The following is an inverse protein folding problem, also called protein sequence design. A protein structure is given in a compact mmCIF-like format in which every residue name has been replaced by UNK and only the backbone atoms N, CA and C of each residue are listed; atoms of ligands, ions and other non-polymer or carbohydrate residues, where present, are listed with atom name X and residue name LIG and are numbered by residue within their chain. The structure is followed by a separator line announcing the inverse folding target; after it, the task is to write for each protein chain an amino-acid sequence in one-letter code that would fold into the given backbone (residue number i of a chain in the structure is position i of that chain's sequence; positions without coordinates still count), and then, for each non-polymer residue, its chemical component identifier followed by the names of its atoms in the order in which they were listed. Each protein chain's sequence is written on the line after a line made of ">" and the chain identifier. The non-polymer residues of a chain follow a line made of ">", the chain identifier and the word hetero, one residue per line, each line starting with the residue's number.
data_IF_691874000017
#
_entry.id   IF_691874000017
#
_cell.length_a   1.000
_cell.length_b   1.000
_cell.length_c   1.000
_cell.angle_alpha   90.00
_cell.angle_beta   90.00
_cell.angle_gamma   90.00
#
_symmetry.space_group_name_H-M   'P 1'
#
loop_
_entity.id
_entity.type
_entity.pdbx_description
1 polymer ?
#
# COMPACT_ATOMS: atom_id res chain seq x y z
N UNK A 1 -6.76 30.24 -43.94
CA UNK A 1 -7.32 29.68 -43.33
C UNK A 1 -6.35 28.77 -42.26
N UNK A 2 -6.70 29.34 -40.53
CA UNK A 2 -6.15 28.74 -39.54
C UNK A 2 -7.22 26.67 -39.46
N UNK A 3 -6.51 26.28 -39.24
CA UNK A 3 -6.46 25.93 -37.58
C UNK A 3 -6.30 24.62 -37.04
N UNK A 4 -5.34 24.07 -35.85
CA UNK A 4 -5.02 22.66 -35.31
C UNK A 4 -4.29 21.69 -35.81
N UNK A 5 -3.35 22.10 -35.27
CA UNK A 5 -1.81 21.45 -34.59
C UNK A 5 -1.85 20.87 -33.62
N UNK A 6 -1.47 19.26 -33.41
CA UNK A 6 -1.11 18.68 -32.17
C UNK A 6 -1.61 18.17 -31.29
N UNK A 7 -1.35 17.10 -30.41
CA UNK A 7 -1.24 16.43 -29.28
C UNK A 7 -2.33 15.25 -28.94
N UNK A 8 -2.04 14.22 -29.27
CA UNK A 8 -2.66 12.91 -29.07
C UNK A 8 -1.50 11.84 -28.62
N UNK A 9 -0.65 11.85 -27.87
CA UNK A 9 -0.39 10.49 -28.24
C UNK A 9 0.94 10.41 -26.80
N UNK A 10 0.50 10.60 -25.62
CA UNK A 10 1.52 10.31 -24.33
C UNK A 10 0.60 9.62 -23.18
N UNK A 11 -0.55 10.08 -22.83
CA UNK A 11 -1.33 9.79 -21.90
C UNK A 11 -2.16 8.65 -21.96
N UNK A 12 -2.77 8.29 -22.68
CA UNK A 12 -3.37 7.35 -22.77
C UNK A 12 -2.79 6.00 -22.56
N UNK A 13 -1.26 5.65 -23.10
CA UNK A 13 -0.66 4.66 -22.83
C UNK A 13 0.07 4.82 -21.51
N UNK A 14 0.50 5.73 -20.87
CA UNK A 14 1.07 5.74 -19.65
C UNK A 14 0.27 5.48 -18.70
N UNK A 15 -1.23 5.36 -18.56
CA UNK A 15 -2.50 5.19 -17.92
C UNK A 15 -3.10 3.38 -18.37
N UNK A 16 -2.45 2.74 -19.59
CA UNK A 16 -2.53 1.54 -19.83
C UNK A 16 -1.43 0.71 -19.52
N UNK A 17 -0.39 1.33 -19.13
CA UNK A 17 0.85 0.55 -19.03
C UNK A 17 0.52 0.76 -17.26
N UNK A 18 0.35 1.97 -16.55
CA UNK A 18 0.03 1.53 -15.24
C UNK A 18 -1.40 0.95 -14.75
N UNK A 19 -2.03 1.03 -15.45
CA UNK A 19 -3.14 -0.08 -15.05
C UNK A 19 -3.11 -1.46 -15.60
N UNK A 20 -1.88 -1.69 -16.35
CA UNK A 20 -1.06 -3.54 -16.12
C UNK A 20 -0.13 -3.62 -14.86
N UNK A 21 0.33 -2.52 -13.89
CA UNK A 21 0.76 -3.02 -12.62
C UNK A 21 0.23 -2.75 -11.82
N UNK A 22 -1.15 -2.46 -11.93
CA UNK A 22 -1.95 -2.46 -10.35
C UNK A 22 -3.32 -2.77 -10.98
N UNK A 23 -4.12 -3.70 -10.44
CA UNK A 23 -5.78 -4.19 -10.28
C UNK A 23 -6.35 -3.54 -9.72
N UNK A 24 -7.28 -2.75 -10.14
CA UNK A 24 -8.41 -1.68 -9.50
C UNK A 24 -9.49 -2.45 -9.33
N UNK A 25 -10.24 -2.89 -8.15
CA UNK A 25 -11.55 -3.78 -7.88
C UNK A 25 -12.58 -2.11 -7.48
N UNK A 26 -13.05 -1.68 -8.38
CA UNK A 26 -13.86 -0.42 -7.63
C UNK A 26 -15.04 -1.33 -7.24
N UNK A 27 -15.03 -1.16 -5.89
CA UNK A 27 -16.77 -1.73 -5.10
C UNK A 27 -17.69 -1.10 -5.21
N UNK A 28 -18.65 -1.23 -5.89
CA UNK A 28 -20.18 -0.47 -6.34
C UNK A 28 -21.01 0.11 -5.61
N UNK A 29 -21.30 -0.60 -3.99
CA UNK A 29 -22.08 -0.01 -2.91
C UNK A 29 -21.17 -0.33 -1.62
N UNK A 30 -20.93 0.79 -1.21
CA UNK A 30 -20.65 0.76 0.18
C UNK A 30 -22.69 0.96 1.58
N UNK A 31 -22.90 -0.21 1.16
CA UNK A 31 -23.80 -0.22 2.46
C UNK A 31 -23.37 -1.45 2.74
N UNK A 32 -23.04 -1.18 4.11
CA UNK A 32 -21.93 -1.88 4.85
C UNK A 32 -23.34 -3.35 5.81
N UNK A 33 -23.73 -4.62 5.81
CA UNK A 33 -24.46 -5.00 6.44
C UNK A 33 -23.33 -5.99 7.88
N UNK A 34 -23.61 -5.67 8.83
CA UNK A 34 -22.84 -6.17 10.01
C UNK A 34 -23.32 -7.48 9.83
N UNK A 35 -22.29 -8.81 10.07
CA UNK A 35 -21.95 -9.84 10.10
C UNK A 35 -21.89 -10.52 8.35
N UNK A 36 -20.21 -10.39 7.50
CA UNK A 36 -19.76 -11.35 7.03
C UNK A 36 -18.38 -10.67 7.46
N UNK A 37 -17.92 -10.65 8.25
CA UNK A 37 -16.46 -10.61 8.29
C UNK A 37 -15.78 -11.53 9.07
N UNK A 38 -15.68 -12.86 8.70
CA UNK A 38 -15.37 -14.07 9.18
C UNK A 38 -13.96 -14.26 8.12
N UNK A 39 -12.83 -14.51 8.54
CA UNK A 39 -12.08 -15.45 7.93
C UNK A 39 -11.03 -15.22 6.65
N UNK A 40 -11.32 -14.15 6.30
CA UNK A 40 -10.40 -14.04 4.63
C UNK A 40 -10.23 -12.21 4.54
N UNK A 41 -10.09 -11.99 5.58
CA UNK A 41 -10.26 -10.11 5.83
C UNK A 41 -8.56 -9.76 5.66
N UNK A 42 -7.65 -10.24 5.95
CA UNK A 42 -6.24 -9.65 5.39
C UNK A 42 -5.18 -9.84 4.11
N UNK A 43 -5.11 -8.71 4.08
CA UNK A 43 -4.21 -8.46 2.82
C UNK A 43 -4.43 -7.42 1.55
N UNK A 44 -5.15 -6.26 1.69
CA UNK A 44 -5.28 -5.42 0.73
C UNK A 44 -4.76 -3.99 0.98
N UNK A 45 -4.28 -3.26 0.08
CA UNK A 45 -3.50 -1.68 0.29
C UNK A 45 -4.53 -0.93 0.07
N UNK A 46 -4.51 0.33 0.61
CA UNK A 46 -4.53 1.91 0.52
C UNK A 46 -6.05 2.38 0.04
N UNK A 47 -6.85 2.09 0.76
CA UNK A 47 -8.01 2.65 0.41
C UNK A 47 -8.05 3.89 -0.05
N UNK A 48 -8.48 4.37 -1.19
CA UNK A 48 -8.42 5.41 -1.99
C UNK A 48 -9.44 6.04 -2.28
N UNK A 49 -10.26 7.21 -0.58
CA UNK A 49 -11.52 7.48 -0.97
C UNK A 49 -11.69 8.74 -2.00
N UNK A 50 -12.78 8.70 -2.89
CA UNK A 50 -13.14 9.63 -3.82
C UNK A 50 -14.42 10.03 -3.17
N UNK A 51 -14.32 11.27 -2.27
CA UNK A 51 -15.43 12.26 -2.08
C UNK A 51 -15.25 12.84 -0.94
N UNK A 52 -16.22 13.78 -0.43
CA UNK A 52 -16.40 14.91 -0.23
C UNK A 52 -17.60 14.39 1.53
N UNK A 53 -16.95 13.63 2.57
CA UNK A 53 -17.60 12.87 3.93
C UNK A 53 -18.31 11.73 3.43
N UNK A 54 -18.51 11.30 4.14
CA UNK A 54 -19.27 9.64 4.54
C UNK A 54 -20.76 9.26 3.93
N UNK A 55 -21.37 9.67 3.25
CA UNK A 55 -22.48 9.37 2.42
C UNK A 55 -21.72 10.04 0.77
N UNK A 56 -20.20 10.34 0.61
CA UNK A 56 -20.38 10.61 -0.53
C UNK A 56 -18.81 9.91 -1.45
N UNK A 57 -18.42 9.08 -0.74
CA UNK A 57 -17.54 8.07 -1.17
C UNK A 57 -18.35 7.46 -2.47
N UNK A 58 -17.71 7.81 -3.76
CA UNK A 58 -18.00 7.42 -4.96
C UNK A 58 -17.27 6.32 -5.00
N UNK A 59 -16.06 6.08 -5.16
CA UNK A 59 -15.27 4.73 -4.94
C UNK A 59 -14.21 4.77 -4.10
N UNK A 60 -13.49 3.42 -4.17
CA UNK A 60 -12.32 2.60 -3.61
C UNK A 60 -12.14 2.14 -4.45
N UNK A 61 -10.73 2.23 -4.18
CA UNK A 61 -10.01 1.29 -4.89
C UNK A 61 -8.78 0.58 -3.99
N UNK A 62 -8.93 -0.84 -3.81
CA UNK A 62 -8.07 -1.74 -2.88
C UNK A 62 -6.42 -2.10 -4.55
N UNK A 63 -5.28 -2.24 -4.06
CA UNK A 63 -4.12 -2.66 -5.18
C UNK A 63 -3.65 -3.64 -4.29
N UNK A 64 -3.19 -4.09 -5.52
CA UNK A 64 -1.97 -5.58 -4.95
C UNK A 64 -0.28 -4.96 -5.03
N UNK A 65 0.39 -5.37 -4.11
CA UNK A 65 1.42 -4.61 -4.21
C UNK A 65 2.19 -5.37 -5.37
N UNK A 66 3.25 -4.32 -5.76
CA UNK A 66 4.13 -5.11 -6.81
C UNK A 66 4.65 -6.12 -7.10
N UNK A 67 4.31 -7.14 -7.88
CA UNK A 67 4.80 -8.53 -7.82
C UNK A 67 4.03 -9.53 -7.07
N UNK A 68 2.91 -8.80 -6.22
CA UNK A 68 2.21 -9.89 -5.46
C UNK A 68 0.60 -9.64 -6.19
N UNK A 69 -0.25 -10.97 -6.25
CA UNK A 69 -1.80 -11.02 -6.12
C UNK A 69 -1.97 -11.28 -7.32
N UNK A 70 -2.72 -9.91 -8.28
CA UNK A 70 -2.52 -9.42 -9.69
C UNK A 70 -1.72 -8.68 -10.34
N UNK A 71 -0.80 -7.79 -9.94
CA UNK A 71 0.20 -6.50 -9.58
C UNK A 71 0.96 -7.54 -10.53
N UNK A 72 1.70 -7.28 -11.86
CA UNK A 72 3.10 -7.48 -12.24
C UNK A 72 4.31 -7.29 -11.92
N UNK A 73 5.46 -7.34 -12.51
CA UNK A 73 7.34 -6.99 -12.00
C UNK A 73 7.07 -7.76 -11.07
N UNK A 74 8.80 -7.87 -10.21
CA UNK A 74 9.40 -8.78 -9.46
C UNK A 74 8.98 -8.63 -8.13
N UNK A 75 8.95 -8.54 -7.23
CA UNK A 75 8.61 -8.79 -5.70
C UNK A 75 9.62 -7.53 -5.06
N UNK A 76 8.57 -7.02 -4.47
CA UNK A 76 9.52 -5.88 -3.51
C UNK A 76 10.40 -6.62 -2.61
N UNK A 77 11.26 -5.83 -2.20
CA UNK A 77 12.38 -6.93 -1.52
C UNK A 77 11.96 -6.63 0.10
N UNK A 78 11.31 -6.20 0.34
CA UNK A 78 10.72 -6.24 2.23
C UNK A 78 9.14 -5.01 2.42
N UNK A 79 8.50 -5.16 3.31
CA UNK A 79 7.76 -4.17 3.50
C UNK A 79 8.50 -2.64 3.82
N UNK A 80 7.49 -1.97 3.14
CA UNK A 80 7.72 -0.20 3.54
C UNK A 80 9.37 0.23 2.85
N UNK A 81 9.25 -0.35 1.61
CA UNK A 81 10.39 -0.14 0.37
C UNK A 81 10.84 1.44 0.11
N UNK A 82 11.19 1.98 -0.41
CA UNK A 82 10.83 3.09 -1.13
C UNK A 82 10.37 2.60 -2.46
N UNK A 83 10.22 1.64 -2.92
CA UNK A 83 9.41 1.43 -4.49
C UNK A 83 7.83 1.08 -4.16
N UNK A 84 7.75 0.64 -2.76
CA UNK A 84 6.31 0.63 -2.79
C UNK A 84 5.59 2.03 -2.26
N UNK A 85 6.60 2.68 -1.57
CA UNK A 85 6.18 4.28 -1.63
C UNK A 85 5.99 4.97 -2.98
N UNK A 86 6.91 5.00 -3.97
CA UNK A 86 6.81 5.73 -5.27
C UNK A 86 5.71 4.76 -5.87
N UNK A 87 5.14 3.85 -5.82
CA UNK A 87 3.92 2.99 -6.38
C UNK A 87 2.68 3.69 -5.48
N UNK A 88 2.94 3.92 -4.63
CA UNK A 88 1.77 4.70 -3.55
C UNK A 88 1.60 6.04 -4.21
N UNK A 89 2.52 6.85 -4.35
CA UNK A 89 2.44 7.92 -5.19
C UNK A 89 1.55 7.99 -6.30
N UNK A 90 2.46 7.07 -7.16
CA UNK A 90 1.86 6.82 -8.39
C UNK A 90 0.44 5.93 -8.53
N UNK A 91 -0.06 5.09 -7.73
CA UNK A 91 -1.65 5.20 -7.63
C UNK A 91 -2.72 6.68 -7.20
N UNK A 92 -2.19 6.87 -6.32
CA UNK A 92 -2.65 8.54 -5.44
C UNK A 92 -2.94 9.19 -7.10
N UNK A 93 -2.36 9.52 -7.60
CA UNK A 93 -1.59 10.46 -8.93
C UNK A 93 -2.73 9.90 -10.06
N UNK A 94 -2.49 8.69 -10.02
CA UNK A 94 -3.54 7.86 -11.28
C UNK A 94 -5.02 8.22 -10.49
N UNK A 95 -5.67 7.63 -9.62
CA UNK A 95 -6.84 7.92 -8.68
C UNK A 95 -7.33 9.20 -8.82
N UNK A 96 -6.31 10.12 -8.52
CA UNK A 96 -6.83 11.58 -8.83
C UNK A 96 -7.33 11.93 -10.15
N UNK A 97 -6.91 11.40 -11.45
CA UNK A 97 -6.78 11.89 -12.77
C UNK A 97 -7.97 11.28 -13.52
N UNK A 98 -8.57 10.01 -12.38
CA UNK A 98 -9.51 9.25 -12.68
C UNK A 98 -10.79 10.09 -13.14
N UNK A 99 -11.57 10.08 -14.54
CA UNK A 99 -12.72 10.61 -15.13
C UNK A 99 -13.86 10.65 -13.92
N UNK A 100 -13.55 9.70 -12.68
CA UNK A 100 -14.94 9.86 -11.83
C UNK A 100 -14.59 10.72 -10.97
N UNK A 101 -12.96 10.65 -10.90
CA UNK A 101 -12.70 11.46 -9.61
C UNK A 101 -12.55 12.71 -9.57
N UNK A 102 -12.78 13.56 -8.48
CA UNK A 102 -12.88 14.62 -8.08
C UNK A 102 -11.37 15.63 -7.83
N UNK A 103 -10.20 14.71 -8.06
CA UNK A 103 -9.09 15.17 -8.06
C UNK A 103 -8.65 15.06 -6.59
N UNK A 104 -9.28 14.45 -5.79
CA UNK A 104 -8.78 14.74 -4.38
C UNK A 104 -8.94 12.98 -3.89
N UNK A 105 -7.79 12.31 -3.07
CA UNK A 105 -7.44 11.08 -2.81
C UNK A 105 -7.52 11.38 -1.31
N UNK A 106 -8.07 10.08 -0.69
CA UNK A 106 -8.12 10.36 0.71
C UNK A 106 -7.24 8.62 0.86
N UNK A 107 -6.44 8.74 1.96
CA UNK A 107 -5.93 7.11 1.98
C UNK A 107 -6.69 6.81 3.63
N UNK A 108 -7.11 5.45 3.48
CA UNK A 108 -7.42 4.49 4.71
C UNK A 108 -7.05 3.43 4.80
N UNK A 109 -6.52 2.63 6.48
CA UNK A 109 -6.39 1.19 6.28
C UNK A 109 -6.17 0.83 7.66
N UNK A 110 -5.62 -0.55 7.98
CA UNK A 110 -5.45 -1.06 9.05
C UNK A 110 -4.10 -1.75 9.16
N UNK A 111 -3.23 -1.63 10.23
CA UNK A 111 -1.99 -2.18 10.07
C UNK A 111 -1.05 -2.03 8.98
N UNK A 112 -0.40 -2.43 7.95
CA UNK A 112 0.30 -2.45 7.24
C UNK A 112 -0.29 -1.26 6.01
N UNK A 113 -1.67 -0.84 6.30
CA UNK A 113 -1.74 0.07 5.38
C UNK A 113 -2.24 1.55 5.85
N UNK A 114 -2.19 1.50 7.42
CA UNK A 114 -1.69 2.33 8.06
C UNK A 114 -0.65 3.26 8.45
N UNK A 115 0.67 2.42 8.46
CA UNK A 115 1.78 2.18 7.94
C UNK A 115 2.19 3.24 6.62
N UNK A 116 1.70 2.64 5.51
CA UNK A 116 1.70 3.68 4.59
C UNK A 116 1.17 4.61 4.30
N UNK A 117 -0.36 4.98 4.55
CA UNK A 117 -0.95 6.19 4.69
C UNK A 117 -0.06 6.81 5.55
N UNK A 118 0.39 6.37 6.55
CA UNK A 118 1.27 7.81 7.24
C UNK A 118 2.27 8.13 6.66
N UNK A 119 3.26 7.22 5.85
CA UNK A 119 3.99 7.54 5.33
C UNK A 119 4.28 8.31 3.96
N UNK A 120 3.17 8.03 3.10
CA UNK A 120 2.49 9.16 2.39
C UNK A 120 2.19 10.57 2.72
N UNK A 121 1.49 10.67 4.07
CA UNK A 121 1.12 11.57 4.43
C UNK A 121 2.43 12.09 5.27
N UNK A 122 4.13 12.13 5.34
CA UNK A 122 5.04 12.51 6.39
C UNK A 122 6.12 12.34 5.34
N UNK A 123 6.62 11.46 4.81
CA UNK A 123 7.49 11.12 3.55
C UNK A 123 7.55 11.11 2.33
N UNK A 124 6.09 11.49 1.55
CA UNK A 124 6.18 11.51 -0.18
C UNK A 124 4.85 12.79 -0.15
N UNK A 125 4.24 13.15 0.68
CA UNK A 125 3.41 13.94 0.08
C UNK A 125 2.23 14.25 -1.17
N UNK A 126 1.87 12.97 -1.65
CA UNK A 126 1.44 13.00 -2.82
C UNK A 126 0.27 14.25 -3.20
N UNK A 127 0.40 15.43 -3.95
CA UNK A 127 -0.22 16.42 -4.27
C UNK A 127 -1.87 16.34 -4.00
N UNK A 128 -2.38 14.98 -4.59
CA UNK A 128 -3.63 14.77 -3.93
C UNK A 128 -3.97 14.32 -3.22
N UNK A 129 -3.39 13.94 -2.25
CA UNK A 129 -3.61 13.37 -1.07
C UNK A 129 -4.34 13.97 0.33
N UNK A 130 -5.54 14.48 0.67
CA UNK A 130 -6.04 15.30 0.95
C UNK A 130 -6.50 14.72 2.40
N UNK A 131 -6.47 13.81 3.21
CA UNK A 131 -6.74 13.30 4.40
C UNK A 131 -6.44 11.78 4.11
N UNK A 132 -5.68 10.94 5.92
CA UNK A 132 -5.81 9.97 6.28
C UNK A 132 -6.89 9.37 7.28
N UNK A 133 -7.28 8.16 7.05
CA UNK A 133 -7.44 7.55 8.16
C UNK A 133 -6.84 5.86 8.34
N UNK A 134 -6.29 6.20 9.81
CA UNK A 134 -4.93 5.49 10.02
C UNK A 134 -4.92 4.53 11.11
N UNK A 135 -5.43 3.29 11.10
CA UNK A 135 -5.67 2.43 12.42
C UNK A 135 -4.89 1.24 12.45
N UNK A 136 -4.39 1.65 13.82
CA UNK A 136 -3.24 -0.01 14.00
C UNK A 136 -2.25 0.41 13.31
N UNK A 137 -1.55 1.27 13.37
CA UNK A 137 -0.35 1.75 12.75
C UNK A 137 0.19 2.29 13.74
N UNK A 138 1.66 2.35 12.99
CA UNK A 138 2.76 2.69 14.20
C UNK A 138 3.77 3.98 13.16
N UNK A 139 4.56 4.72 14.18
CA UNK A 139 5.25 5.52 13.28
C UNK A 139 7.25 5.31 13.32
N UNK A 140 7.21 3.94 14.25
CA UNK A 140 8.28 3.05 14.82
C UNK A 140 8.13 1.82 14.23
N UNK A 141 8.98 1.48 13.38
CA UNK A 141 9.11 0.36 12.37
C UNK A 141 10.36 -0.23 13.52
N UNK A 142 11.00 -0.03 14.11
CA UNK A 142 11.90 -0.96 15.00
C UNK A 142 11.00 -1.18 16.54
N UNK A 143 10.32 -0.10 17.09
CA UNK A 143 9.81 -1.12 18.29
C UNK A 143 8.42 -1.19 18.28
N UNK A 144 7.87 -0.69 17.38
CA UNK A 144 6.34 -0.88 17.66
C UNK A 144 5.58 -1.49 16.08
N UNK A 145 6.25 -2.47 15.75
CA UNK A 145 5.99 -3.49 14.47
C UNK A 145 6.32 -4.77 14.82
N UNK A 146 5.53 -5.87 14.29
CA UNK A 146 5.94 -6.82 13.98
C UNK A 146 7.04 -7.47 14.51
N UNK A 147 7.94 -7.13 13.94
CA UNK A 147 9.37 -7.62 13.45
C UNK A 147 10.47 -7.33 15.30
N UNK A 148 9.89 -5.93 15.54
CA UNK A 148 10.42 -6.17 17.00
C UNK A 148 9.63 -5.20 17.81
N UNK A 149 9.36 -5.79 19.23
CA UNK A 149 8.61 -5.27 20.11
C UNK A 149 9.82 -4.83 20.84
N UNK A 150 9.84 -3.19 21.48
CA UNK A 150 10.42 -2.74 22.32
C UNK A 150 12.22 -2.90 21.98
N UNK A 151 12.20 -3.20 21.23
CA UNK A 151 14.05 -3.65 20.68
C UNK A 151 14.06 -4.94 20.64
N UNK A 152 13.14 -6.03 21.06
CA UNK A 152 13.19 -7.50 21.55
C UNK A 152 12.66 -7.87 19.97
N UNK A 153 14.05 -8.83 19.58
CA UNK A 153 12.91 -9.13 18.13
C UNK A 153 11.65 -9.90 18.44
N UNK A 154 10.98 -9.99 17.55
CA UNK A 154 9.69 -10.40 18.08
C UNK A 154 9.16 -11.45 16.50
N UNK A 155 8.55 -12.46 16.69
CA UNK A 155 8.51 -13.07 15.21
C UNK A 155 6.93 -13.77 15.81
N UNK A 156 5.80 -12.72 14.73
CA UNK A 156 4.90 -12.56 14.92
C UNK A 156 4.76 -14.23 13.92
N UNK A 157 3.28 -14.81 14.07
CA UNK A 157 3.33 -15.67 12.97
C UNK A 157 2.56 -15.02 11.67
N UNK A 158 2.37 -13.90 11.34
CA UNK A 158 2.03 -13.29 10.35
C UNK A 158 3.09 -12.86 9.26
N UNK A 159 4.49 -12.35 9.71
CA UNK A 159 5.77 -12.44 8.91
C UNK A 159 5.96 -14.02 8.71
N UNK A 160 5.96 -14.77 8.85
CA UNK A 160 5.76 -16.23 7.91
C UNK A 160 4.71 -16.53 7.27
N UNK A 161 3.57 -15.81 6.83
CA UNK A 161 2.47 -15.65 6.34
C UNK A 161 2.59 -14.84 5.31
N UNK A 162 3.37 -14.01 5.31
CA UNK A 162 3.64 -13.11 4.03
C UNK A 162 4.76 -13.61 3.19
N UNK A 163 5.82 -14.22 3.75
CA UNK A 163 6.38 -14.99 3.18
C UNK A 163 6.23 -16.23 1.89
N UNK A 164 5.53 -17.17 3.21
CA UNK A 164 4.68 -18.08 2.70
C UNK A 164 3.72 -16.99 1.42
N UNK A 165 2.55 -16.50 1.52
CA UNK A 165 1.83 -15.44 0.64
C UNK A 165 1.97 -14.64 -0.45
N UNK A 166 3.60 -14.43 -0.26
CA UNK A 166 4.34 -13.85 -1.56
C UNK A 166 5.08 -14.88 -2.81
N UNK A 167 5.15 -15.96 -1.98
CA UNK A 167 5.51 -17.65 -2.95
C UNK A 167 4.34 -17.92 -3.68
N UNK A 168 2.90 -17.81 -3.69
CA UNK A 168 1.83 -18.06 -4.07
C UNK A 168 1.59 -17.58 -5.78
N UNK A 169 0.62 -18.08 -6.62
CA UNK A 169 1.01 -17.79 -7.94
C UNK A 169 -0.08 -17.18 -8.02
N UNK A 170 -0.15 -16.08 -9.23
CA UNK A 170 -0.80 -15.05 -9.28
C UNK A 170 -2.32 -15.33 -9.43
N UNK A 171 -3.78 -14.75 -9.19
CA UNK A 171 -4.74 -15.27 -9.55
C UNK A 171 -5.29 -14.94 -10.75
N UNK A 172 -5.60 -14.94 -11.67
CA UNK A 172 -7.13 -16.40 -11.35
C UNK A 172 -6.61 -17.93 -12.19
N UNK A 173 -5.57 -17.85 -12.73
CA UNK A 173 -5.38 -19.39 -13.42
C UNK A 173 -4.39 -19.75 -12.34
N UNK A 174 -3.34 -18.89 -11.37
CA UNK A 174 -2.22 -19.65 -10.88
C UNK A 174 -1.45 -20.83 -11.43
N UNK A 175 -0.64 -19.83 -12.19
CA UNK A 175 -0.07 -20.48 -13.26
C UNK A 175 1.99 -20.85 -12.20
N UNK A 176 2.01 -21.85 -12.55
CA UNK A 176 3.45 -22.42 -12.00
C UNK A 176 4.12 -22.78 -13.01
N UNK A 177 4.63 -21.91 -13.62
CA UNK A 177 5.35 -22.62 -14.50
C UNK A 177 7.08 -21.60 -14.40
N UNK A 178 8.45 -21.81 -14.92
CA UNK A 178 9.31 -21.83 -14.98
C UNK A 178 9.67 -20.62 -14.34
N UNK A 179 9.13 -19.53 -15.08
CA UNK A 179 9.03 -18.48 -14.67
C UNK A 179 8.81 -17.66 -13.06
N UNK A 180 7.64 -18.18 -12.68
CA UNK A 180 7.31 -18.41 -11.08
C UNK A 180 8.12 -18.87 -10.38
N UNK A 181 8.67 -20.56 -10.85
CA UNK A 181 9.89 -20.84 -9.99
C UNK A 181 10.74 -20.07 -9.75
N UNK A 182 11.32 -19.88 -10.73
CA UNK A 182 12.69 -18.57 -10.71
C UNK A 182 12.54 -17.89 -9.48
N UNK A 183 11.45 -16.69 -9.75
CA UNK A 183 10.62 -15.54 -9.78
C UNK A 183 10.26 -15.83 -8.05
N UNK A 184 9.81 -16.55 -7.84
CA UNK A 184 9.68 -17.09 -6.33
C UNK A 184 10.13 -17.69 -5.18
N UNK A 185 10.75 -18.94 -5.82
CA UNK A 185 11.84 -19.94 -5.15
C UNK A 185 13.55 -18.97 -5.10
N UNK A 186 13.83 -18.27 -5.66
CA UNK A 186 14.75 -17.50 -5.86
C UNK A 186 15.19 -15.92 -5.03
N UNK A 187 13.90 -15.68 -4.57
CA UNK A 187 13.65 -14.11 -3.74
C UNK A 187 14.23 -14.41 -2.76
N UNK A 188 14.70 -13.69 -1.98
CA UNK A 188 14.81 -13.65 -0.60
C UNK A 188 13.93 -13.89 0.32
N UNK A 189 13.23 -14.12 1.73
CA UNK A 189 12.64 -14.68 2.08
C UNK A 189 12.49 -13.36 2.79
N UNK A 190 11.81 -12.43 3.45
CA UNK A 190 12.06 -10.97 4.09
C UNK A 190 12.14 -11.22 5.20
N UNK A 191 11.48 -12.40 6.40
CA UNK A 191 12.57 -12.66 7.49
C UNK A 191 14.16 -12.68 7.47
N UNK A 192 14.77 -12.76 6.26
CA UNK A 192 16.10 -12.56 6.07
C UNK A 192 16.33 -11.54 6.70
N UNK A 193 15.71 -10.61 6.28
CA UNK A 193 16.10 -9.20 5.71
C UNK A 193 15.90 -8.54 7.39
N UNK A 194 14.92 -8.81 7.95
CA UNK A 194 14.89 -8.46 9.05
C UNK A 194 15.80 -8.74 10.13
N UNK A 195 16.00 -10.45 10.21
CA UNK A 195 16.98 -10.71 11.31
C UNK A 195 18.90 -10.36 10.82
N UNK A 196 18.67 -10.22 9.58
CA UNK A 196 20.14 -9.09 9.65
C UNK A 196 20.14 -7.51 10.29
N UNK A 197 19.10 -6.83 10.24
CA UNK A 197 18.93 -5.64 10.90
C UNK A 197 18.36 -5.84 12.32
N UNK A 198 19.39 -5.95 13.08
CA UNK A 198 18.79 -6.47 14.64
C UNK A 198 19.12 -5.01 15.52
N UNK A 199 19.58 -3.83 14.95
CA UNK A 199 19.92 -2.35 16.01
C UNK A 199 18.79 -1.54 15.16
N UNK A 200 18.57 -0.55 15.69
CA UNK A 200 17.80 0.76 15.44
C UNK A 200 18.72 1.55 14.73
N UNK A 201 19.66 1.00 13.68
CA UNK A 201 20.26 1.70 12.90
C UNK A 201 19.51 2.44 11.67
N UNK A 202 19.81 2.87 10.43
CA UNK A 202 19.44 3.34 9.16
C UNK A 202 18.58 2.48 8.11
N UNK A 203 18.56 1.33 8.33
CA UNK A 203 17.82 0.68 7.84
C UNK A 203 16.15 0.86 8.35
N UNK A 204 16.36 1.04 9.22
CA UNK A 204 14.73 1.57 10.42
C UNK A 204 14.37 2.70 10.28
N UNK A 205 15.27 3.56 10.26
CA UNK A 205 15.35 4.89 10.48
C UNK A 205 14.31 5.91 9.16
N UNK A 206 15.20 5.14 8.59
CA UNK A 206 14.80 5.72 6.48
C UNK A 206 13.32 5.92 6.54
N UNK A 207 12.46 4.84 7.08
CA UNK A 207 11.20 4.76 6.63
C UNK A 207 10.31 4.90 8.19
N UNK A 208 10.67 5.04 8.90
CA UNK A 208 10.23 5.65 10.31
C UNK A 208 9.76 6.71 10.73
N UNK A 209 8.47 7.36 10.41
CA UNK A 209 7.65 8.72 10.87
C UNK A 209 8.31 9.62 12.27
N UNK A 210 8.63 8.46 13.08
CA UNK A 210 9.00 9.25 14.55
C UNK A 210 10.34 10.23 14.34
N UNK A 211 10.55 9.95 13.26
CA UNK A 211 11.82 10.96 12.60
C UNK A 211 11.53 12.15 11.78
N UNK A 212 10.49 12.39 11.40
CA UNK A 212 9.62 13.15 10.02
C UNK A 212 8.32 13.54 10.95
N UNK A 213 8.05 13.76 12.10
CA UNK A 213 6.62 14.19 12.60
C UNK A 213 6.07 15.68 11.99
N UNK A 214 7.54 16.63 12.12
CA UNK A 214 7.51 17.65 11.65
C UNK A 214 6.57 18.23 9.81
N UNK A 215 7.13 16.84 9.07
CA UNK A 215 6.09 16.76 8.33
C UNK A 215 4.77 16.25 8.00
N UNK A 216 4.35 15.97 9.28
CA UNK A 216 2.90 15.63 8.89
C UNK A 216 2.32 17.27 9.01
N UNK A 217 1.49 16.99 8.02
CA UNK A 217 0.68 18.39 8.03
C UNK A 217 -0.74 18.16 7.22
N UNK A 218 -1.11 16.94 7.04
CA UNK A 218 -2.07 16.99 6.21
C UNK A 218 -3.43 16.15 7.64
N UNK A 219 -4.40 16.43 7.28
CA UNK A 219 -5.70 16.00 8.37
C UNK A 219 -5.55 13.99 8.25
N UNK A 220 -5.53 14.15 9.43
CA UNK A 220 -5.48 12.51 10.12
C UNK A 220 -6.61 11.72 10.75
N UNK A 221 -7.50 11.15 11.08
CA UNK A 221 -7.90 10.40 11.74
C UNK A 221 -6.84 8.89 12.29
N UNK A 222 -6.44 9.17 13.70
CA UNK A 222 -5.49 8.21 14.09
C UNK A 222 -6.55 7.14 15.00
N UNK A 223 -6.68 5.77 14.92
CA UNK A 223 -7.16 4.63 15.99
C UNK A 223 -6.33 3.97 16.55
N UNK A 224 -6.23 3.39 17.76
CA UNK A 224 -5.69 2.50 18.22
C UNK A 224 -5.98 1.11 19.58
N UNK A 225 -5.91 0.40 19.38
CA UNK A 225 -6.60 0.19 21.10
C UNK A 225 -5.94 -0.40 21.51
N UNK A 226 -5.97 -0.31 22.93
CA UNK A 226 -5.28 -0.11 24.13
C UNK A 226 -4.53 -1.61 24.43
N UNK A 227 -4.90 -2.87 23.92
CA UNK A 227 -3.88 -3.88 23.60
C UNK A 227 -3.50 -3.89 22.58
N UNK A 228 -3.37 -3.23 21.66
CA UNK A 228 -2.60 -3.28 20.35
C UNK A 228 -1.31 -3.55 20.53
N UNK A 229 -0.20 -4.20 19.66
CA UNK A 229 1.10 -4.62 19.53
C UNK A 229 1.79 -3.89 18.42
#
# INVERSE_FOLDING_TARGET
>A
MLQNALMRSTAAESVKNAARWYTFRFHPEIVAPKRVLSKLENWFYACVTIGNAAKHVKSVANVDIRGTGSSEDVLIEREYTSQELDDGERVVELLARHSRSNGRVGMHGLSWTAFNSLMMATLRHPPALRAIFAAHGSEDLYKNDIHFMDGILHQDEYILSVDHENALPAPPQYIMDEKWIKERFTARPWIDVYLEHQLDGEFWQKHSIKYAYENFTLPAYLLAGFYDG
#
